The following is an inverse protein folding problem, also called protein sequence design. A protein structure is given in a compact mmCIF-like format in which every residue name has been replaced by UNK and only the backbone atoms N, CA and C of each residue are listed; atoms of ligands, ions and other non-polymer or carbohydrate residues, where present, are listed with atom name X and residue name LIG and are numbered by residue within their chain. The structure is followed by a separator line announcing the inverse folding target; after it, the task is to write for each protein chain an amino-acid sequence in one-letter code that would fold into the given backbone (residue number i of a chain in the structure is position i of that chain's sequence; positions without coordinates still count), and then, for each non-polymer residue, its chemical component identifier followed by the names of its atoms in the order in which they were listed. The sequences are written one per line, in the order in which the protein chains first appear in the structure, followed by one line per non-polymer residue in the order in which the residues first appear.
data_IF_531682720013
#
_entry.id   IF_531682720013
#
_cell.length_a   1.000
_cell.length_b   1.000
_cell.length_c   1.000
_cell.angle_alpha   90.00
_cell.angle_beta   90.00
_cell.angle_gamma   90.00
#
_symmetry.space_group_name_H-M   'P 1'
#
loop_
_entity.id
_entity.type
_entity.pdbx_description
1 polymer ?
#
# COMPACT_ATOMS: atom_id res chain seq x y z
N UNK A 1 -7.82 23.14 -4.01
CA UNK A 1 -7.90 22.03 -2.69
C UNK A 1 -6.62 20.74 -2.97
N UNK A 2 -5.77 21.39 -2.59
CA UNK A 2 -4.25 20.49 -3.12
C UNK A 2 -4.71 19.50 -1.72
N UNK A 3 -4.29 18.00 -2.42
CA UNK A 3 -4.36 16.81 -2.13
C UNK A 3 -3.27 15.98 -1.88
N UNK A 4 -2.69 17.15 -0.95
CA UNK A 4 -1.22 16.81 -0.52
C UNK A 4 -1.41 15.52 0.96
N UNK A 5 -1.32 14.52 0.04
CA UNK A 5 -1.26 13.47 1.17
C UNK A 5 0.31 13.24 1.70
N UNK A 6 1.15 14.18 1.69
CA UNK A 6 2.28 14.20 2.17
C UNK A 6 2.12 14.42 3.56
N UNK A 7 1.41 15.23 4.22
CA UNK A 7 0.88 15.31 5.60
C UNK A 7 0.48 13.93 6.54
N UNK A 8 -0.33 13.27 5.89
CA UNK A 8 -0.81 11.87 6.16
C UNK A 8 0.35 11.06 6.23
N UNK A 9 0.86 10.73 5.12
CA UNK A 9 2.19 9.86 5.04
C UNK A 9 3.22 10.22 6.02
N UNK A 10 3.40 11.03 6.48
CA UNK A 10 4.29 12.13 7.64
C UNK A 10 3.45 11.53 8.92
N UNK A 11 2.47 11.46 8.88
CA UNK A 11 1.45 10.61 10.56
C UNK A 11 1.84 9.44 10.91
N UNK A 12 1.19 8.59 9.31
CA UNK A 12 1.86 7.40 8.92
C UNK A 12 3.18 6.68 9.37
N UNK A 13 4.25 7.59 9.11
CA UNK A 13 5.88 7.21 9.29
C UNK A 13 6.03 7.26 10.98
N UNK A 14 5.03 8.47 11.45
CA UNK A 14 5.43 8.67 13.06
C UNK A 14 4.72 7.75 13.56
N UNK A 15 3.40 6.99 13.46
CA UNK A 15 2.89 6.26 13.56
C UNK A 15 3.35 4.93 14.01
N UNK A 16 4.17 4.66 12.46
CA UNK A 16 5.20 3.05 12.14
C UNK A 16 5.74 3.53 13.42
N UNK A 17 6.85 4.23 13.80
CA UNK A 17 7.57 4.38 14.22
C UNK A 17 7.49 4.49 15.88
N UNK A 18 6.46 5.13 16.10
CA UNK A 18 5.83 5.01 17.42
C UNK A 18 5.55 3.49 17.69
N UNK A 19 5.01 2.73 17.04
CA UNK A 19 4.57 1.51 17.62
C UNK A 19 5.65 0.63 17.60
N UNK A 20 6.73 0.51 16.46
CA UNK A 20 8.18 0.09 16.40
C UNK A 20 8.92 0.56 18.19
N UNK A 21 8.95 1.79 18.33
CA UNK A 21 9.46 1.71 19.48
C UNK A 21 8.80 1.33 20.86
N UNK A 22 7.99 0.84 20.55
CA UNK A 22 6.79 0.41 21.84
C UNK A 22 7.30 -0.93 22.07
N UNK A 23 7.68 -1.91 20.84
CA UNK A 23 7.81 -3.04 20.76
C UNK A 23 9.49 -3.33 20.49
N UNK A 24 10.29 -2.47 20.93
CA UNK A 24 11.62 -2.37 20.56
C UNK A 24 12.46 -3.55 21.31
N UNK A 25 12.07 -3.23 22.05
CA UNK A 25 13.26 -4.82 23.02
C UNK A 25 12.73 -6.38 22.47
N UNK A 26 11.28 -6.37 22.20
CA UNK A 26 10.89 -7.92 21.26
C UNK A 26 11.77 -8.03 20.23
N UNK A 27 11.61 -6.56 19.10
CA UNK A 27 12.12 -6.28 18.09
C UNK A 27 13.54 -6.61 17.72
N UNK A 28 14.36 -6.20 18.74
CA UNK A 28 15.69 -5.98 18.59
C UNK A 28 16.40 -7.22 19.02
N UNK A 29 16.31 -7.52 20.16
CA UNK A 29 16.02 -8.97 21.37
C UNK A 29 17.15 -10.32 20.26
N UNK A 30 18.34 -10.22 19.95
CA UNK A 30 18.65 -11.41 19.14
C UNK A 30 18.60 -13.13 19.61
N UNK A 31 17.68 -13.05 21.04
CA UNK A 31 17.35 -14.01 21.34
C UNK A 31 16.13 -14.92 21.18
N UNK A 32 15.59 -13.57 20.52
CA UNK A 32 14.13 -14.07 20.00
C UNK A 32 14.20 -14.72 18.40
N UNK A 33 13.48 -15.57 18.24
CA UNK A 33 13.47 -15.94 16.77
C UNK A 33 13.36 -15.33 15.47
N UNK A 34 13.78 -15.16 14.35
CA UNK A 34 13.52 -14.02 13.47
C UNK A 34 11.90 -14.02 13.19
N UNK A 35 11.37 -15.31 12.73
CA UNK A 35 9.97 -15.16 12.77
C UNK A 35 9.09 -14.96 13.71
N UNK A 36 9.42 -14.63 15.08
CA UNK A 36 8.31 -13.86 15.75
C UNK A 36 8.84 -12.72 15.96
N UNK A 37 9.82 -12.31 15.58
CA UNK A 37 9.90 -10.79 15.18
C UNK A 37 9.26 -10.23 14.04
N UNK A 38 9.29 -10.82 13.09
CA UNK A 38 8.56 -10.79 11.78
C UNK A 38 7.02 -10.46 11.99
N UNK A 39 6.84 -11.47 12.83
CA UNK A 39 5.25 -11.18 13.21
C UNK A 39 4.89 -10.39 13.89
N UNK A 40 5.96 -9.88 14.95
CA UNK A 40 5.22 -9.00 15.45
C UNK A 40 5.37 -7.52 14.61
N UNK A 41 6.26 -7.43 13.93
CA UNK A 41 6.57 -6.53 13.11
C UNK A 41 5.22 -6.43 12.38
N UNK A 42 5.06 -7.46 11.14
CA UNK A 42 3.84 -7.67 10.04
C UNK A 42 2.49 -6.86 10.72
N UNK A 43 2.61 -8.06 12.27
CA UNK A 43 1.31 -7.32 12.59
C UNK A 43 0.58 -5.68 13.06
N UNK A 44 2.10 -5.28 13.72
CA UNK A 44 1.58 -3.86 14.36
C UNK A 44 1.76 -3.04 13.68
N UNK A 45 3.16 -3.05 13.42
CA UNK A 45 4.30 -2.17 12.90
C UNK A 45 3.83 -1.79 11.35
N UNK A 46 3.71 -2.58 10.97
CA UNK A 46 2.95 -2.48 9.75
C UNK A 46 1.53 -2.29 9.26
N UNK A 47 0.52 -2.41 10.42
CA UNK A 47 -0.79 -2.38 10.45
C UNK A 47 -0.79 -0.21 10.17
N UNK A 48 -0.01 -0.18 11.42
CA UNK A 48 0.20 1.28 11.91
C UNK A 48 0.73 1.86 10.56
N UNK A 49 1.81 2.04 9.56
CA UNK A 49 1.85 2.38 8.35
C UNK A 49 0.91 2.62 7.18
N UNK A 50 0.64 1.41 7.42
CA UNK A 50 -0.56 0.86 5.99
C UNK A 50 -1.75 1.43 6.28
N UNK A 51 -2.18 1.85 7.51
CA UNK A 51 -3.83 2.13 7.87
C UNK A 51 -4.47 3.29 7.10
N UNK A 52 -5.29 3.15 6.34
CA UNK A 52 -5.68 4.25 5.60
C UNK A 52 -5.58 3.98 4.16
N UNK A 53 -4.53 3.60 3.46
CA UNK A 53 -3.70 2.90 2.22
C UNK A 53 -4.94 2.42 1.64
N UNK A 54 -6.14 2.11 2.00
CA UNK A 54 -7.21 1.57 1.02
C UNK A 54 -7.65 3.28 0.51
N UNK A 55 -7.68 4.05 1.09
CA UNK A 55 -8.70 5.11 0.99
C UNK A 55 -7.86 5.96 0.09
N UNK A 56 -6.83 6.37 0.24
CA UNK A 56 -5.43 7.27 -0.66
C UNK A 56 -5.34 6.66 -1.77
N UNK A 57 -4.92 7.38 -2.90
CA UNK A 57 -4.49 7.44 -4.28
C UNK A 57 -3.08 7.69 -4.02
N UNK A 58 -2.63 6.73 -3.26
CA UNK A 58 -1.30 6.80 -3.29
C UNK A 58 -0.46 7.45 -4.66
N UNK A 59 0.38 7.46 -4.82
CA UNK A 59 1.85 8.07 -5.66
C UNK A 59 2.66 7.30 -5.23
N UNK A 60 3.70 6.77 -6.26
CA UNK A 60 4.93 6.15 -6.08
C UNK A 60 5.66 6.38 -4.75
N UNK A 61 5.65 7.87 -4.81
CA UNK A 61 6.90 8.62 -4.19
C UNK A 61 6.30 8.28 -2.75
N UNK A 62 5.09 8.08 -2.36
CA UNK A 62 4.38 7.96 -1.28
C UNK A 62 4.80 6.80 -0.47
N UNK A 63 4.91 6.04 -1.33
CA UNK A 63 5.14 3.92 -1.53
C UNK A 63 6.21 4.21 -1.03
N UNK A 64 7.37 5.17 -1.67
CA UNK A 64 8.74 4.76 -1.60
C UNK A 64 9.20 5.37 -0.09
N UNK A 65 8.30 6.29 0.35
CA UNK A 65 8.70 6.91 1.77
C UNK A 65 8.23 5.90 2.72
N UNK A 66 7.16 5.44 2.34
CA UNK A 66 6.79 4.21 3.49
C UNK A 66 7.72 2.91 3.36
N UNK A 67 8.28 2.14 1.76
CA UNK A 67 8.85 1.80 2.24
C UNK A 67 10.47 2.11 2.42
N UNK A 68 10.62 3.27 2.52
CA UNK A 68 12.24 3.62 3.40
C UNK A 68 12.51 3.60 4.57
N UNK A 69 10.65 3.75 5.39
CA UNK A 69 10.41 4.20 6.72
C UNK A 69 10.78 2.28 7.60
N UNK A 70 10.20 1.46 6.47
CA UNK A 70 9.99 0.37 6.69
C UNK A 70 11.36 -0.37 6.98
N UNK A 71 12.68 -0.07 5.42
CA UNK A 71 13.86 -0.46 5.41
C UNK A 71 14.96 0.15 6.32
N UNK A 72 14.39 0.87 7.14
CA UNK A 72 15.03 1.79 8.25
C UNK A 72 14.68 0.92 9.61
N UNK A 73 13.40 0.76 10.06
CA UNK A 73 13.24 -0.32 11.04
C UNK A 73 13.31 -1.80 11.05
N UNK A 74 13.90 -2.35 9.93
CA UNK A 74 14.45 -3.71 9.51
C UNK A 74 15.96 -3.24 9.97
N UNK A 75 16.64 -2.55 9.55
CA UNK A 75 17.87 -2.18 10.13
C UNK A 75 18.30 -2.05 11.51
N UNK A 76 17.10 -1.57 11.99
CA UNK A 76 17.24 -1.61 12.92
C UNK A 76 17.25 -3.03 14.32
N UNK A 77 15.96 -3.97 13.69
CA UNK A 77 15.94 -4.78 13.92
C UNK A 77 16.84 -6.20 13.87
N UNK A 78 17.38 -5.84 12.89
CA UNK A 78 19.10 -6.42 12.95
C UNK A 78 20.19 -6.53 13.59
N UNK A 79 20.14 -4.74 13.48
CA UNK A 79 21.48 -4.33 14.60
C UNK A 79 22.53 -3.71 13.60
N UNK A 80 22.23 -3.40 12.19
CA UNK A 80 22.45 -2.92 10.91
C UNK A 80 22.53 -1.45 10.67
N UNK A 81 23.82 -0.86 10.07
CA UNK A 81 23.77 0.56 10.06
C UNK A 81 24.04 0.62 8.48
N UNK A 82 24.11 1.40 7.94
CA UNK A 82 24.62 2.11 6.33
C UNK A 82 25.60 1.47 6.08
N UNK A 83 26.43 1.39 7.17
CA UNK A 83 27.98 1.75 6.94
C UNK A 83 28.27 -0.26 6.70
N UNK A 84 27.73 -1.14 6.74
CA UNK A 84 27.98 -2.40 6.83
C UNK A 84 27.47 -2.91 5.32
N UNK A 85 27.16 -1.73 4.28
CA UNK A 85 26.70 -1.90 2.95
C UNK A 85 26.09 -3.16 2.85
N UNK A 86 24.69 -3.33 3.62
CA UNK A 86 23.98 -4.68 3.41
C UNK A 86 22.88 -4.18 2.48
N UNK A 87 22.21 -4.81 1.64
CA UNK A 87 21.44 -4.58 0.59
C UNK A 87 20.18 -4.65 1.62
N UNK A 88 18.74 -4.03 1.07
CA UNK A 88 17.92 -3.96 1.83
C UNK A 88 17.24 -5.53 1.39
N UNK A 89 17.37 -5.82 0.18
CA UNK A 89 17.05 -7.29 0.02
C UNK A 89 17.43 -8.58 0.64
N UNK A 90 18.64 -8.58 1.20
CA UNK A 90 19.49 -9.60 2.14
C UNK A 90 18.96 -9.28 3.41
N UNK A 91 18.46 -8.24 3.64
CA UNK A 91 17.96 -7.47 5.41
C UNK A 91 16.55 -8.31 5.26
N UNK A 92 15.73 -8.12 4.36
CA UNK A 92 14.19 -8.68 4.13
C UNK A 92 14.58 -10.24 3.93
N UNK A 93 15.42 -11.02 3.35
CA UNK A 93 15.22 -12.43 3.46
C UNK A 93 15.72 -12.84 4.62
N UNK A 94 16.29 -11.92 5.41
CA UNK A 94 16.90 -12.83 7.05
C UNK A 94 15.74 -12.34 7.73
N UNK A 95 14.61 -11.22 7.62
CA UNK A 95 13.92 -10.94 8.33
C UNK A 95 12.54 -11.86 8.22
N UNK A 96 12.49 -12.27 7.09
CA UNK A 96 11.32 -12.23 6.71
C UNK A 96 9.78 -11.60 6.42
N UNK A 97 9.98 -10.34 6.81
CA UNK A 97 9.03 -9.51 7.03
C UNK A 97 7.90 -9.03 5.49
N UNK A 98 7.07 -8.71 5.78
CA UNK A 98 5.68 -8.67 4.41
C UNK A 98 6.62 -6.89 3.74
N UNK A 99 6.37 -6.92 2.30
CA UNK A 99 7.00 -5.88 2.11
C UNK A 99 5.33 -4.99 2.22
N UNK A 100 6.06 -3.38 2.19
CA UNK A 100 5.11 -2.74 2.85
C UNK A 100 3.98 -2.00 1.42
N UNK A 101 4.73 -2.15 0.33
CA UNK A 101 3.74 -1.67 -0.95
C UNK A 101 3.10 -2.87 -1.22
N UNK A 102 3.54 -4.55 -0.76
CA UNK A 102 2.66 -5.34 -0.94
C UNK A 102 1.41 -5.18 -0.03
N UNK A 103 1.55 -5.25 1.21
CA UNK A 103 0.30 -5.12 2.01
C UNK A 103 -0.28 -3.83 1.65
N UNK A 104 -0.07 -2.49 1.20
CA UNK A 104 -0.86 -1.61 0.66
C UNK A 104 -1.77 -2.23 -0.84
N UNK A 105 -1.18 -3.01 -1.29
CA UNK A 105 -1.92 -3.80 -2.41
C UNK A 105 -2.81 -4.26 -1.86
N UNK A 106 -2.25 -5.18 -1.12
CA UNK A 106 -3.69 -6.20 -0.46
C UNK A 106 -4.60 -5.50 0.09
N UNK A 107 -4.17 -4.55 0.64
CA UNK A 107 -5.65 -3.84 1.77
C UNK A 107 -6.20 -2.93 0.51
N UNK A 108 -5.77 -2.36 -0.55
CA UNK A 108 -6.71 -2.16 -1.86
C UNK A 108 -7.35 -2.81 -3.07
N UNK A 109 -6.46 -3.86 -2.90
CA UNK A 109 -7.35 -5.50 -3.42
C UNK A 109 -8.12 -5.93 -2.58
N UNK A 110 -8.56 -6.18 -1.06
CA UNK A 110 -9.38 -6.19 0.03
C UNK A 110 -10.47 -5.31 -0.07
N UNK A 111 -10.05 -4.29 -0.18
CA UNK A 111 -11.09 -2.96 -0.57
C UNK A 111 -12.42 -3.17 -1.60
N UNK A 112 -11.22 -3.18 -3.03
CA UNK A 112 -12.02 -3.35 -4.40
C UNK A 112 -12.60 -4.66 -4.28
N UNK A 113 -12.40 -5.62 -3.51
CA UNK A 113 -13.53 -6.56 -3.61
C UNK A 113 -14.64 -7.04 -2.79
N UNK A 114 -14.22 -6.00 -1.31
CA UNK A 114 -15.30 -5.26 -0.72
C UNK A 114 -16.77 -4.92 -1.84
N UNK A 115 -16.36 -3.81 -2.42
CA UNK A 115 -16.69 -2.73 -3.27
C UNK A 115 -17.51 -3.20 -4.26
N UNK A 116 -16.80 -4.43 -4.90
CA UNK A 116 -17.71 -4.93 -5.97
C UNK A 116 -18.55 -6.04 -5.48
N UNK A 117 -18.80 -6.69 -3.79
CA UNK A 117 -19.76 -7.37 -3.81
C UNK A 117 -20.92 -6.34 -2.95
N UNK A 118 -20.28 -5.27 -2.85
CA UNK A 118 -21.67 -4.14 -3.18
C UNK A 118 -22.64 -3.86 -3.89
N UNK A 119 -23.88 -3.74 -3.31
CA UNK A 119 -24.89 -3.35 -4.28
C UNK A 119 -24.69 -1.76 -5.47
N UNK A 120 -24.80 -1.59 -5.67
CA UNK A 120 -24.53 0.08 -6.45
C UNK A 120 -25.03 0.80 -5.94
N UNK A 121 -26.57 0.68 -5.21
CA UNK A 121 -27.17 1.56 -4.28
C UNK A 121 -26.68 2.04 -3.24
N UNK A 122 -25.37 1.76 -2.69
CA UNK A 122 -25.05 2.16 -1.49
C UNK A 122 -24.04 3.69 -2.08
N UNK A 123 -23.97 4.46 -1.05
CA UNK A 123 -22.94 5.29 -0.64
C UNK A 123 -21.64 5.11 -1.17
N UNK A 124 -21.31 3.37 -0.95
CA UNK A 124 -19.72 3.12 -1.17
C UNK A 124 -19.52 3.70 -2.44
N UNK A 125 -20.23 2.74 -3.14
CA UNK A 125 -20.39 2.52 -4.60
C UNK A 125 -19.84 3.71 -5.43
N UNK A 126 -21.29 4.63 -4.99
CA UNK A 126 -21.59 5.89 -5.87
C UNK A 126 -20.49 6.67 -5.44
N UNK A 127 -19.58 6.87 -3.99
CA UNK A 127 -18.65 7.44 -4.70
C UNK A 127 -17.46 7.31 -4.79
N UNK A 128 -17.22 5.84 -4.87
CA UNK A 128 -15.99 5.07 -5.60
C UNK A 128 -16.19 5.54 -6.64
N UNK A 129 -17.65 5.36 -7.89
CA UNK A 129 -17.54 5.89 -9.14
C UNK A 129 -18.02 7.44 -9.29
N UNK A 130 -17.78 8.36 -8.02
CA UNK A 130 -18.21 9.16 -8.51
C UNK A 130 -17.57 10.20 -9.34
N UNK A 131 -17.84 11.06 -10.44
CA UNK A 131 -17.62 12.39 -11.16
C UNK A 131 -18.14 13.20 -10.78
N UNK A 132 -17.26 14.73 -10.79
CA UNK A 132 -18.28 16.17 -10.66
C UNK A 132 -18.24 16.76 -12.14
N UNK A 133 -19.67 16.43 -12.75
CA UNK A 133 -20.07 16.85 -13.97
C UNK A 133 -19.47 18.01 -14.25
N UNK A 134 -19.78 18.96 -13.52
CA UNK A 134 -20.11 20.28 -13.66
C UNK A 134 -18.35 20.92 -13.53
N UNK A 135 -17.62 20.33 -13.20
CA UNK A 135 -16.18 20.90 -13.24
C UNK A 135 -15.61 21.43 -14.87
N UNK A 136 -15.80 22.45 -15.22
CA UNK A 136 -15.11 22.64 -16.29
C UNK A 136 -13.62 22.10 -16.56
N UNK A 137 -13.91 20.95 -17.79
CA UNK A 137 -12.29 21.02 -17.96
C UNK A 137 -11.80 21.85 -18.43
N UNK A 138 -10.17 21.78 -18.21
CA UNK A 138 -8.96 22.59 -18.00
C UNK A 138 -8.79 22.09 -19.91
N UNK A 139 -8.94 22.85 -20.73
CA UNK A 139 -8.65 22.60 -21.99
C UNK A 139 -7.29 22.17 -22.02
N UNK A 140 -7.22 20.71 -22.34
CA UNK A 140 -5.84 20.35 -22.94
C UNK A 140 -4.87 19.94 -22.15
N UNK A 141 -5.47 18.67 -21.28
CA UNK A 141 -4.95 18.28 -20.50
C UNK A 141 -5.59 16.38 -20.11
N UNK A 142 -4.20 15.95 -19.36
CA UNK A 142 -5.32 14.58 -18.93
C UNK A 142 -6.67 14.27 -18.02
N UNK A 143 -7.23 13.75 -17.83
CA UNK A 143 -8.20 13.79 -16.78
C UNK A 143 -7.66 13.50 -15.09
N UNK A 144 -7.85 13.61 -14.45
CA UNK A 144 -7.35 13.34 -12.97
C UNK A 144 -7.39 11.35 -12.49
N UNK A 145 -6.44 11.16 -12.29
CA UNK A 145 -6.69 9.70 -12.14
C UNK A 145 -7.65 9.39 -10.72
N UNK A 146 -9.09 8.47 -11.31
CA UNK A 146 -9.97 8.02 -10.17
C UNK A 146 -9.44 7.06 -9.04
N UNK A 147 -9.42 7.18 -8.01
CA UNK A 147 -9.15 5.40 -7.81
C UNK A 147 -9.59 4.10 -7.89
N UNK A 148 -10.95 4.45 -8.78
CA UNK A 148 -11.70 3.30 -9.89
C UNK A 148 -10.59 3.35 -10.79
N UNK A 149 -9.69 3.88 -11.28
CA UNK A 149 -9.05 3.74 -12.94
C UNK A 149 -7.75 2.91 -12.31
N UNK A 150 -7.28 2.76 -10.89
CA UNK A 150 -6.07 1.85 -10.62
C UNK A 150 -6.89 0.58 -10.95
N UNK A 151 -7.99 0.38 -10.65
CA UNK A 151 -8.31 -1.46 -10.32
C UNK A 151 -8.93 -1.28 -12.11
N UNK A 152 -9.50 -0.61 -12.68
CA UNK A 152 -9.81 -0.88 -14.12
C UNK A 152 -8.78 -1.26 -14.95
N UNK A 153 -7.49 -0.76 -14.77
CA UNK A 153 -6.03 -0.82 -15.56
C UNK A 153 -5.92 -2.18 -14.77
N UNK A 154 -6.06 -2.97 -14.01
CA UNK A 154 -5.29 -4.41 -13.21
C UNK A 154 -6.77 -5.19 -13.45
N UNK A 155 -7.77 -5.03 -13.41
CA UNK A 155 -9.21 -5.93 -13.53
C UNK A 155 -9.29 -5.58 -14.36
N UNK A 156 -9.46 -4.87 -15.59
CA UNK A 156 -9.91 -4.46 -16.88
C UNK A 156 -11.19 -3.60 -16.64
N UNK A 157 -12.02 -3.04 -17.37
CA UNK A 157 -13.60 -1.96 -17.38
C UNK A 157 -14.33 -3.18 -16.10
N UNK A 158 -14.49 -4.00 -16.01
CA UNK A 158 -15.85 -5.00 -15.39
C UNK A 158 -15.14 -5.69 -14.14
N UNK A 159 -14.20 -4.78 -13.20
CA UNK A 159 -13.89 -5.33 -12.34
C UNK A 159 -14.51 -4.72 -11.03
N UNK A 160 -15.89 -4.35 -11.46
CA UNK A 160 -16.97 -4.26 -10.52
C UNK A 160 -18.19 -4.94 -10.46
N UNK A 161 -17.94 -6.06 -11.45
CA UNK A 161 -18.81 -6.97 -11.59
C UNK A 161 -18.94 -8.20 -10.67
N UNK A 162 -19.96 -8.36 -9.81
CA UNK A 162 -19.78 -9.83 -8.82
C UNK A 162 -19.33 -10.55 -8.77
N UNK A 163 -19.24 -11.04 -10.39
CA UNK A 163 -18.56 -12.05 -10.99
C UNK A 163 -16.97 -12.10 -10.97
N UNK A 164 -16.74 -11.47 -11.47
CA UNK A 164 -15.20 -11.19 -11.59
C UNK A 164 -14.60 -10.83 -9.95
N UNK A 165 -15.60 -10.53 -9.14
CA UNK A 165 -14.60 -10.26 -7.44
C UNK A 165 -15.26 -12.00 -7.07
N UNK A 166 -16.09 -12.78 -7.28
CA UNK A 166 -16.62 -14.13 -7.05
C UNK A 166 -15.50 -15.28 -7.09
N UNK A 167 -14.57 -14.87 -8.23
CA UNK A 167 -13.89 -15.48 -9.02
C UNK A 167 -12.30 -15.79 -8.51
N UNK A 168 -12.04 -16.37 -7.31
CA UNK A 168 -10.96 -16.70 -6.57
C UNK A 168 -9.72 -16.69 -7.56
N UNK A 169 -9.55 -17.62 -8.64
CA UNK A 169 -8.49 -17.70 -9.19
C UNK A 169 -8.08 -16.24 -10.14
N UNK A 170 -9.49 -15.53 -10.32
CA UNK A 170 -8.97 -14.27 -11.24
C UNK A 170 -8.57 -13.28 -9.96
N UNK A 171 -9.36 -13.11 -9.45
CA UNK A 171 -9.41 -11.70 -7.86
C UNK A 171 -7.46 -12.32 -7.35
N UNK A 172 -7.49 -13.60 -7.28
CA UNK A 172 -6.11 -13.68 -6.39
C UNK A 172 -4.73 -13.94 -7.38
N UNK A 173 -5.70 -14.12 -8.76
CA UNK A 173 -4.36 -14.71 -9.71
C UNK A 173 -3.48 -12.87 -10.45
N UNK A 174 -4.20 -11.81 -10.15
CA UNK A 174 -3.84 -10.68 -10.27
C UNK A 174 -2.78 -10.78 -9.49
N UNK A 175 -1.23 -10.24 -10.01
CA UNK A 175 0.13 -10.25 -9.17
C UNK A 175 0.65 -8.78 -9.18
N UNK A 176 1.26 -8.49 -7.85
CA UNK A 176 2.00 -7.28 -7.81
C UNK A 176 2.57 -6.62 -9.17
N UNK A 177 3.53 -7.73 -9.73
CA UNK A 177 4.11 -7.24 -11.03
C UNK A 177 2.78 -6.19 -11.97
N UNK A 178 1.91 -6.45 -12.19
CA UNK A 178 0.99 -5.85 -12.91
C UNK A 178 0.64 -4.12 -12.23
N UNK A 179 0.53 -4.36 -11.12
CA UNK A 179 0.51 -3.02 -10.37
C UNK A 179 2.15 -2.35 -10.60
N UNK A 180 3.36 -2.59 -10.10
CA UNK A 180 4.57 -2.06 -10.36
C UNK A 180 4.52 -2.03 -11.60
N UNK A 181 4.43 -2.36 -12.87
CA UNK A 181 4.37 -1.96 -14.22
C UNK A 181 3.64 -0.32 -14.33
N UNK A 182 2.25 -0.83 -14.00
CA UNK A 182 1.11 0.46 -14.55
C UNK A 182 1.55 1.47 -14.09
N UNK A 183 1.95 1.48 -12.68
CA UNK A 183 2.22 2.29 -11.56
C UNK A 183 3.61 3.20 -12.48
N UNK A 184 5.16 2.47 -12.63
CA UNK A 184 5.93 2.83 -13.36
C UNK A 184 5.58 3.28 -14.96
N UNK A 185 4.78 3.27 -15.40
CA UNK A 185 4.22 3.76 -16.60
C UNK A 185 3.41 5.16 -16.73
N UNK A 186 3.11 5.44 -15.03
CA UNK A 186 2.33 6.37 -14.81
C UNK A 186 2.94 7.77 -14.54
N UNK A 187 4.56 7.66 -13.67
CA UNK A 187 5.32 8.60 -13.53
C UNK A 187 5.93 9.03 -14.76
N UNK A 188 5.92 10.45 -14.92
CA UNK A 188 6.79 10.97 -16.17
C UNK A 188 8.80 10.70 -15.14
N UNK A 189 9.41 10.34 -16.50
CA UNK A 189 10.74 10.23 -16.17
C UNK A 189 11.38 11.83 -15.20
#
# INVERSE_FOLDING_TARGET
MDNDWSIEIGRRRKAGWATFNKYRDVLTDKRIDAQIRARVLNTHVLLALVYGSETWSTIIKEERRLASAQKAMERAMCGVTLMHKIPARKIRRRTGVKDVTENIYDSKKRWAGHVAHLNYTRWTSRVTNWYPGEAKRLRGGRPPARWSDLFRGLFGQRWQQVEVARNRNEWHGCVLQGWRNHIEERTPK
#
